data_IF_270022954146
#
_entry.id   IF_270022954146
#
_cell.length_a   1.000
_cell.length_b   1.000
_cell.length_c   1.000
_cell.angle_alpha   90.00
_cell.angle_beta   90.00
_cell.angle_gamma   90.00
#
_symmetry.space_group_name_H-M   'P 1'
#
loop_
_entity.id
_entity.type
_entity.pdbx_description
1 polymer ?
#
# COMPACT_ATOMS: atom_id res chain seq x y z
N UNK A 1 5.50 -1.72 1.83
CA UNK A 1 4.49 -0.79 2.10
C UNK A 1 3.48 -0.71 3.33
N UNK A 2 3.52 0.49 3.83
CA UNK A 2 2.73 0.60 5.25
C UNK A 2 1.54 0.09 5.23
N UNK A 3 1.16 0.27 4.35
CA UNK A 3 -0.49 -0.25 4.02
C UNK A 3 -0.87 -0.99 3.11
N UNK A 4 -1.70 -2.43 3.06
CA UNK A 4 -2.17 -3.31 2.65
C UNK A 4 -2.67 -2.89 0.78
N UNK A 5 -2.39 -3.14 -0.40
CA UNK A 5 -3.64 -3.12 -1.92
C UNK A 5 -5.00 -2.52 -1.21
N UNK A 6 -5.29 -3.37 0.01
CA UNK A 6 -6.52 -3.18 -0.08
C UNK A 6 -6.72 -1.43 0.47
N UNK A 7 -6.28 -1.19 1.44
CA UNK A 7 -6.14 -0.19 2.39
C UNK A 7 -6.02 1.41 0.95
N UNK A 8 -5.20 0.98 0.19
CA UNK A 8 -4.82 1.90 -1.10
C UNK A 8 -5.94 2.17 -2.02
N UNK A 9 -6.50 0.92 -1.89
CA UNK A 9 -7.95 1.33 -2.86
C UNK A 9 -8.93 1.99 -1.92
N UNK A 10 -9.44 1.29 -0.68
CA UNK A 10 -9.92 2.54 0.01
C UNK A 10 -9.40 4.20 -0.04
N UNK A 11 -7.92 4.38 0.21
CA UNK A 11 -7.92 5.67 0.27
C UNK A 11 -7.99 6.49 -0.95
N UNK A 12 -7.91 5.64 -2.18
CA UNK A 12 -7.95 6.09 -3.42
C UNK A 12 -9.49 6.81 -3.48
N UNK A 13 -10.55 5.96 -2.93
CA UNK A 13 -11.81 6.00 -2.45
C UNK A 13 -12.33 7.25 -2.06
N UNK A 14 -11.46 7.38 -0.86
CA UNK A 14 -11.87 8.74 0.29
C UNK A 14 -11.12 9.95 -0.84
N UNK A 15 -10.32 10.38 -1.35
CA UNK A 15 -9.49 10.87 -2.20
C UNK A 15 -10.15 11.41 -3.31
N UNK A 16 -10.82 10.79 -4.03
CA UNK A 16 -11.91 10.83 -5.16
C UNK A 16 -13.22 11.58 -4.66
N UNK A 17 -13.49 11.26 -3.62
CA UNK A 17 -14.54 11.96 -2.74
C UNK A 17 -14.49 13.18 -2.20
N UNK A 18 -13.02 13.30 -1.44
CA UNK A 18 -12.89 14.17 -0.77
C UNK A 18 -12.75 15.56 -1.36
N UNK A 19 -13.31 17.43 -1.22
CA UNK A 19 -13.37 18.16 -1.80
C UNK A 19 -12.22 18.85 -1.32
N UNK A 20 -11.22 18.64 -0.14
CA UNK A 20 -9.86 18.93 0.17
C UNK A 20 -8.98 17.62 0.15
N UNK A 21 -9.05 16.98 -0.69
CA UNK A 21 -8.09 15.89 -1.47
C UNK A 21 -6.41 16.85 -1.82
N UNK A 22 -5.40 16.58 -1.19
CA UNK A 22 -4.28 17.09 -1.23
C UNK A 22 -3.78 16.10 -2.58
N UNK A 23 -3.07 15.31 -1.96
CA UNK A 23 -2.31 14.20 -3.01
C UNK A 23 -2.32 13.26 -2.23
N UNK A 24 -2.04 11.91 -3.01
CA UNK A 24 -1.58 10.58 -2.82
C UNK A 24 -0.13 10.30 -3.33
N UNK A 25 -0.18 9.86 -1.97
CA UNK A 25 1.66 9.04 -1.57
C UNK A 25 1.26 7.25 -2.31
N UNK A 26 2.32 7.00 -3.25
CA UNK A 26 2.24 5.77 -4.05
C UNK A 26 3.54 5.11 -3.94
N UNK A 27 3.51 3.92 -3.81
CA UNK A 27 4.62 3.26 -2.94
C UNK A 27 5.00 2.13 -4.42
N UNK A 28 4.42 2.25 -5.40
CA UNK A 28 4.88 1.55 -6.44
C UNK A 28 4.78 0.20 -6.59
N UNK A 29 4.01 -0.51 -6.81
CA UNK A 29 3.24 -2.00 -6.15
C UNK A 29 3.93 -2.81 -7.48
N UNK A 30 4.80 -3.89 -6.90
CA UNK A 30 5.42 -4.91 -7.75
C UNK A 30 4.11 -5.58 -8.85
N UNK A 31 4.62 -6.38 -9.75
CA UNK A 31 3.69 -7.13 -10.74
C UNK A 31 2.84 -7.99 -9.94
N UNK A 32 3.66 -8.99 -8.93
CA UNK A 32 3.66 -9.65 -8.02
C UNK A 32 2.19 -9.30 -6.47
N UNK A 33 2.06 -7.72 -6.41
CA UNK A 33 1.01 -7.39 -5.63
C UNK A 33 -0.28 -7.02 -7.01
N UNK A 34 0.15 -6.94 -8.24
CA UNK A 34 -1.46 -6.69 -8.72
C UNK A 34 -1.54 -7.73 -9.54
N UNK A 35 -0.95 -9.23 -9.61
CA UNK A 35 -1.60 -10.62 -9.68
C UNK A 35 -1.96 -11.24 -8.13
N UNK A 36 -1.44 -10.42 -7.24
CA UNK A 36 -2.09 -10.79 -6.15
C UNK A 36 -3.44 -10.31 -5.16
N UNK A 37 -3.47 -9.06 -5.97
CA UNK A 37 -4.65 -8.06 -5.38
C UNK A 37 -4.91 -7.88 -7.12
N UNK A 38 -6.16 -8.47 -8.18
CA UNK A 38 -6.73 -7.77 -8.63
C UNK A 38 -7.44 -6.23 -8.36
N UNK A 39 -7.55 -5.66 -9.05
CA UNK A 39 -8.22 -4.46 -9.40
C UNK A 39 -7.67 -3.44 -8.15
N UNK A 40 -5.94 -3.68 -8.03
CA UNK A 40 -5.44 -2.50 -7.38
C UNK A 40 -5.18 -1.65 -8.37
N UNK A 41 -5.31 -0.09 -7.56
CA UNK A 41 -5.17 1.54 -8.65
C UNK A 41 -4.42 1.18 -9.41
N UNK A 42 -3.87 1.33 -10.41
CA UNK A 42 -2.40 1.81 -11.18
C UNK A 42 -3.03 3.19 -11.69
N UNK A 43 -1.48 3.32 -11.55
CA UNK A 43 -1.07 5.06 -12.01
C UNK A 43 -0.53 5.00 -13.37
N UNK A 44 -1.17 5.83 -13.90
CA UNK A 44 -1.33 6.58 -15.30
C UNK A 44 -1.02 8.35 -15.42
N UNK A 45 -0.04 8.50 -16.43
CA UNK A 45 0.61 9.63 -16.51
C UNK A 45 0.74 10.82 -15.34
N UNK A 46 0.86 10.30 -14.15
CA UNK A 46 1.04 10.47 -12.68
C UNK A 46 -0.18 10.86 -11.72
N UNK A 47 -1.17 10.25 -12.46
CA UNK A 47 -2.19 10.20 -11.46
C UNK A 47 -2.89 8.37 -11.09
N UNK A 48 -3.68 8.77 -10.32
CA UNK A 48 -3.81 7.40 -9.52
C UNK A 48 -4.91 6.81 -10.24
N UNK A 49 -5.59 5.88 -10.91
CA UNK A 49 -7.32 5.82 -10.96
C UNK A 49 -7.52 4.24 -10.15
N UNK A 50 -9.01 4.45 -10.07
CA UNK A 50 -10.11 3.80 -9.79
C UNK A 50 -10.58 2.65 -10.49
N UNK A 51 -11.39 1.83 -10.52
CA UNK A 51 -11.81 0.88 -11.51
C UNK A 51 -13.39 1.00 -11.37
N UNK A 52 -14.28 0.39 -11.88
CA UNK A 52 -15.77 0.60 -12.08
C UNK A 52 -16.43 -0.30 -10.94
N UNK A 53 -15.67 -1.15 -10.64
CA UNK A 53 -16.41 -2.52 -10.20
C UNK A 53 -16.65 -1.83 -8.84
N UNK A 54 -18.09 -3.13 -8.10
CA UNK A 54 -18.57 -2.87 -6.98
C UNK A 54 -17.63 -2.85 -5.80
N UNK A 55 -17.85 -2.08 -4.79
CA UNK A 55 -17.33 -1.77 -2.76
C UNK A 55 -15.86 -0.98 -3.62
N UNK A 56 -14.81 -2.00 -3.12
CA UNK A 56 -13.81 -0.92 -2.97
C UNK A 56 -12.61 -1.32 -4.40
N UNK A 57 -13.65 -2.26 -5.25
CA UNK A 57 -12.90 -2.84 -6.48
C UNK A 57 -11.80 -3.29 -6.48
N UNK A 58 -11.46 -3.87 -5.38
CA UNK A 58 -10.60 -5.01 -5.26
C UNK A 58 -10.53 -6.32 -4.28
N UNK A 59 -9.93 -7.37 -4.93
CA UNK A 59 -10.05 -8.72 -4.36
C UNK A 59 -8.42 -8.93 -4.26
N UNK A 60 -8.56 -10.58 -3.46
CA UNK A 60 -7.43 -10.92 -2.85
C UNK A 60 -7.41 -12.35 -3.80
N UNK A 61 -6.50 -13.00 -4.62
CA UNK A 61 -5.86 -14.27 -4.76
C UNK A 61 -5.24 -14.76 -3.38
N UNK A 62 -5.85 -15.95 -2.63
CA UNK A 62 -5.93 -16.48 -1.67
C UNK A 62 -4.43 -17.85 -1.80
N UNK A 63 -4.99 -18.65 -2.82
CA UNK A 63 -3.80 -19.36 -3.43
C UNK A 63 -2.62 -18.84 -3.67
N UNK A 64 -2.62 -17.63 -4.73
CA UNK A 64 -0.96 -17.06 -4.64
C UNK A 64 -0.83 -16.23 -3.46
N UNK A 65 -1.38 -15.85 -2.42
CA UNK A 65 -0.79 -15.68 -1.14
C UNK A 65 -0.39 -16.31 -0.42
N UNK A 66 -1.11 -17.43 -0.61
CA UNK A 66 -0.50 -18.82 0.34
C UNK A 66 1.02 -19.32 0.23
N UNK A 67 1.10 -18.82 -0.81
CA UNK A 67 2.82 -19.02 -1.68
C UNK A 67 3.88 -18.01 -0.85
N UNK A 68 3.47 -17.75 0.07
CA UNK A 68 4.22 -15.83 0.30
C UNK A 68 3.65 -15.82 1.78
N UNK A 69 4.38 -17.08 2.83
CA UNK A 69 4.00 -16.68 4.09
C UNK A 69 4.54 -15.57 4.95
N UNK A 70 4.45 -14.74 6.14
CA UNK A 70 4.62 -13.63 6.05
C UNK A 70 5.90 -14.61 7.19
N UNK A 71 6.73 -13.35 6.77
CA UNK A 71 8.18 -13.88 7.62
C UNK A 71 8.42 -12.69 9.34
N UNK A 72 8.59 -13.23 10.30
CA UNK A 72 8.89 -12.64 11.27
C UNK A 72 10.30 -12.04 11.34
N UNK A 73 10.63 -10.78 11.09
CA UNK A 73 11.67 -9.97 11.02
C UNK A 73 11.52 -8.86 11.75
N UNK A 74 13.15 -8.75 12.27
CA UNK A 74 13.54 -7.78 13.21
C UNK A 74 13.42 -6.15 12.30
N UNK A 75 12.57 -5.51 12.10
CA UNK A 75 12.71 -4.22 11.81
C UNK A 75 13.81 -3.31 12.41
N UNK A 76 15.34 -3.29 11.80
CA UNK A 76 16.14 -2.63 12.56
C UNK A 76 16.42 -0.88 12.34
N UNK A 77 15.93 -0.55 11.36
CA UNK A 77 15.80 0.65 11.27
C UNK A 77 14.75 1.39 12.11
N UNK A 78 14.20 1.02 12.47
CA UNK A 78 13.17 1.84 14.10
C UNK A 78 14.25 1.49 15.29
N UNK A 79 15.85 1.06 15.31
CA UNK A 79 16.61 0.88 16.56
C UNK A 79 17.13 2.09 16.05
N UNK A 80 16.39 3.29 15.81
CA UNK A 80 17.50 4.65 15.47
C UNK A 80 17.91 4.76 16.57
N UNK A 81 19.79 5.74 16.67
CA UNK A 81 20.03 5.97 18.13
C UNK A 81 20.83 7.43 16.83
N UNK A 82 21.14 8.63 17.96
CA UNK A 82 22.04 9.49 17.87
C UNK A 82 23.70 9.04 18.25
N UNK A 83 24.26 9.48 17.25
CA UNK A 83 25.91 9.24 18.01
C UNK A 83 26.28 9.27 18.88
N UNK A 84 25.86 9.38 19.93
CA UNK A 84 25.87 9.40 21.21
C UNK A 84 25.51 8.09 22.05
N UNK A 85 24.82 7.00 21.17
CA UNK A 85 23.91 6.09 21.41
C UNK A 85 22.64 6.29 22.29
N UNK A 86 21.91 7.16 22.35
CA UNK A 86 20.59 7.90 22.72
C UNK A 86 19.44 7.15 21.38
N UNK A 87 18.53 6.35 22.49
CA UNK A 87 17.47 6.11 21.12
C UNK A 87 16.71 7.61 20.52
N UNK A 88 16.05 7.12 19.67
CA UNK A 88 15.82 8.41 18.81
C UNK A 88 14.32 7.59 17.84
N UNK A 89 13.16 8.53 18.16
CA UNK A 89 12.60 8.38 16.66
C UNK A 89 12.62 8.20 15.72
N UNK A 90 12.66 7.27 15.20
CA UNK A 90 13.16 7.10 13.51
C UNK A 90 11.91 8.07 12.65
#
# INVERSE_FOLDING_TARGET
SDTSPVGHAANLHLDLWAPNFGIQEWYRPTELEYEMFPGLPRVRDGYLYANDEPGLGINIDEQLASKYPCEEIVETWTQTRHPDGTPARP
#
